data_IF_800934084835
#
_entry.id   IF_800934084835
#
_cell.length_a   1.000
_cell.length_b   1.000
_cell.length_c   1.000
_cell.angle_alpha   90.00
_cell.angle_beta   90.00
_cell.angle_gamma   90.00
#
_symmetry.space_group_name_H-M   'P 1'
#
loop_
_entity.id
_entity.type
_entity.pdbx_description
1 polymer ?
#
# COMPACT_ATOMS: atom_id res chain seq x y z
N UNK A 1 9.80 -0.76 -20.16
CA UNK A 1 9.58 0.83 -19.71
C UNK A 1 10.40 1.16 -18.77
N UNK A 2 11.23 2.64 -18.84
CA UNK A 2 12.06 2.87 -18.10
C UNK A 2 11.26 3.60 -16.80
N UNK A 3 11.85 3.87 -15.60
CA UNK A 3 11.07 4.62 -14.83
C UNK A 3 10.86 6.11 -14.52
N UNK A 4 11.92 6.46 -15.70
CA UNK A 4 11.80 8.60 -16.13
C UNK A 4 10.54 8.16 -17.14
N UNK A 5 9.98 7.10 -17.91
CA UNK A 5 9.06 7.29 -18.41
C UNK A 5 7.54 7.69 -17.40
N UNK A 6 7.49 6.16 -16.41
CA UNK A 6 6.83 6.36 -15.50
C UNK A 6 6.39 7.38 -14.60
N UNK A 7 7.41 8.09 -14.34
CA UNK A 7 7.52 9.65 -13.28
C UNK A 7 6.77 10.44 -14.34
N UNK A 8 7.11 10.68 -15.66
CA UNK A 8 6.51 11.61 -16.01
C UNK A 8 4.81 11.31 -16.56
N UNK A 9 4.66 10.12 -16.60
CA UNK A 9 3.19 9.14 -16.54
C UNK A 9 2.41 10.19 -15.22
N UNK A 10 2.89 9.95 -14.02
CA UNK A 10 2.66 10.16 -12.82
C UNK A 10 2.46 11.61 -13.00
N UNK A 11 3.30 12.45 -13.27
CA UNK A 11 3.61 14.17 -13.23
C UNK A 11 2.12 14.28 -13.59
N UNK A 12 2.04 13.99 -15.12
CA UNK A 12 1.10 14.33 -15.95
C UNK A 12 -0.49 13.69 -15.80
N UNK A 13 -0.70 12.47 -14.81
CA UNK A 13 -1.80 12.16 -14.29
C UNK A 13 -2.56 13.03 -12.77
N UNK A 14 -1.30 13.97 -12.28
CA UNK A 14 -1.28 14.38 -11.18
C UNK A 14 -2.28 16.17 -11.40
N UNK A 15 -2.23 16.61 -12.44
CA UNK A 15 -3.06 17.85 -12.83
C UNK A 15 -2.74 19.01 -11.80
N UNK A 16 -1.71 19.26 -10.90
CA UNK A 16 -1.83 19.87 -10.12
C UNK A 16 -2.15 19.85 -8.58
N UNK A 17 -2.00 18.38 -8.63
CA UNK A 17 -2.70 17.72 -7.65
C UNK A 17 -0.86 17.34 -6.54
N UNK A 18 -0.78 17.25 -5.42
CA UNK A 18 0.05 17.39 -4.36
C UNK A 18 1.36 15.93 -4.64
N UNK A 19 2.28 15.55 -3.83
CA UNK A 19 3.09 14.54 -4.02
C UNK A 19 2.13 12.90 -4.57
N UNK A 20 2.63 12.74 -5.38
CA UNK A 20 2.37 11.13 -5.30
C UNK A 20 3.76 10.36 -5.20
N UNK A 21 3.45 8.99 -4.23
CA UNK A 21 4.24 8.33 -3.73
C UNK A 21 4.53 7.36 -5.07
N UNK A 22 5.52 6.78 -5.49
CA UNK A 22 5.78 5.34 -5.95
C UNK A 22 6.28 4.11 -5.25
N UNK A 23 5.79 2.98 -5.18
CA UNK A 23 5.99 2.00 -4.73
C UNK A 23 6.43 0.93 -5.93
N UNK A 24 7.93 0.57 -5.78
CA UNK A 24 7.89 -0.55 -6.81
C UNK A 24 7.78 -1.51 -6.35
N UNK A 25 6.68 -3.06 -6.90
CA UNK A 25 6.25 -3.99 -6.19
C UNK A 25 7.09 -5.04 -6.80
N UNK A 26 8.29 -5.76 -6.00
CA UNK A 26 9.45 -6.38 -6.44
C UNK A 26 8.78 -7.64 -6.37
N UNK A 27 7.40 -8.54 -6.29
CA UNK A 27 6.96 -9.74 -6.03
C UNK A 27 7.42 -10.65 -6.76
N UNK A 28 7.40 -10.78 -8.53
CA UNK A 28 7.51 -11.20 -9.02
C UNK A 28 9.32 -11.01 -9.71
N UNK A 29 10.35 -10.30 -9.54
CA UNK A 29 11.62 -10.11 -10.00
C UNK A 29 12.59 -10.83 -9.01
N UNK A 30 13.78 -10.50 -9.37
CA UNK A 30 14.73 -10.97 -8.37
C UNK A 30 15.72 -9.73 -7.75
N UNK A 31 16.59 -9.43 -7.31
CA UNK A 31 17.30 -8.79 -6.65
C UNK A 31 18.10 -7.28 -7.17
N UNK A 32 18.64 -7.84 -8.40
CA UNK A 32 19.04 -7.25 -9.64
C UNK A 32 17.99 -6.44 -10.53
N UNK A 33 16.93 -6.51 -10.71
CA UNK A 33 15.64 -5.43 -11.17
C UNK A 33 15.64 -4.74 -10.00
N UNK A 34 15.61 -4.78 -8.63
CA UNK A 34 15.77 -3.88 -7.56
C UNK A 34 16.69 -3.06 -7.20
N UNK A 35 18.25 -3.93 -7.51
CA UNK A 35 19.13 -2.48 -7.87
C UNK A 35 19.42 -1.89 -8.68
N UNK A 36 18.84 -2.03 -10.26
CA UNK A 36 19.03 -1.11 -11.47
C UNK A 36 17.92 -0.06 -11.12
N UNK A 37 16.40 -0.35 -10.72
CA UNK A 37 15.55 0.66 -10.25
C UNK A 37 16.20 1.82 -9.14
N UNK A 38 17.07 1.23 -7.80
CA UNK A 38 17.39 1.64 -7.13
C UNK A 38 18.19 2.74 -7.56
N UNK A 39 18.67 2.12 -8.61
CA UNK A 39 20.12 3.13 -8.97
C UNK A 39 19.59 3.98 -10.23
N UNK A 40 18.79 3.87 -10.69
CA UNK A 40 17.67 5.25 -11.30
C UNK A 40 16.92 5.84 -10.27
N UNK A 41 16.87 5.67 -8.69
CA UNK A 41 16.63 6.33 -7.32
C UNK A 41 15.31 5.93 -7.32
N UNK A 42 14.65 5.30 -7.14
CA UNK A 42 13.68 4.00 -6.75
C UNK A 42 13.98 4.12 -5.70
N UNK A 43 13.48 4.03 -4.02
CA UNK A 43 13.70 3.70 -2.75
C UNK A 43 12.67 3.19 -2.13
N UNK A 44 11.44 2.77 -2.29
CA UNK A 44 10.42 2.26 -1.96
C UNK A 44 10.11 0.97 -2.64
N UNK A 45 10.19 -0.12 -2.29
CA UNK A 45 9.47 -1.66 -2.51
C UNK A 45 8.50 -1.69 -1.65
N UNK A 46 7.94 -2.66 -2.72
CA UNK A 46 6.43 -3.39 -1.99
C UNK A 46 6.80 -5.05 -2.17
N UNK A 47 6.34 -5.80 -0.99
CA UNK A 47 6.83 -7.31 -1.36
C UNK A 47 4.93 -7.87 -0.47
N UNK A 48 4.57 -8.97 -0.76
CA UNK A 48 3.44 -9.48 -0.91
C UNK A 48 3.49 -11.26 -0.18
N UNK A 49 4.95 -10.90 -0.12
CA UNK A 49 5.06 -12.69 0.46
C UNK A 49 6.28 -11.98 1.61
N UNK A 50 5.50 -12.42 2.96
CA UNK A 50 6.85 -12.14 3.91
C UNK A 50 8.65 -12.87 3.91
N UNK A 51 8.56 -13.70 3.39
CA UNK A 51 9.83 -14.56 3.06
C UNK A 51 10.48 -14.22 1.71
N UNK A 52 9.87 -13.32 0.85
CA UNK A 52 10.61 -12.82 -0.64
C UNK A 52 10.83 -11.61 0.04
N UNK A 53 10.07 -10.73 1.28
CA UNK A 53 10.61 -9.12 1.90
C UNK A 53 11.73 -9.68 2.78
N UNK A 54 11.73 -11.03 3.59
CA UNK A 54 12.81 -11.30 4.10
C UNK A 54 14.18 -11.52 3.46
N UNK A 55 13.74 -12.28 2.28
CA UNK A 55 15.25 -13.02 1.07
C UNK A 55 15.46 -11.64 0.47
N UNK A 56 14.45 -10.70 0.41
CA UNK A 56 15.20 -9.22 -0.40
C UNK A 56 15.89 -8.52 0.59
N UNK A 57 15.54 -7.94 1.59
CA UNK A 57 15.71 -7.18 2.37
C UNK A 57 17.14 -7.67 3.36
N UNK A 58 17.30 -8.50 3.42
CA UNK A 58 18.81 -9.07 4.03
C UNK A 58 19.77 -8.76 3.16
N UNK A 59 19.31 -9.65 1.83
CA UNK A 59 19.93 -9.71 0.02
C UNK A 59 20.83 -7.78 0.38
N UNK A 60 19.70 -6.94 0.18
CA UNK A 60 19.95 -5.72 0.09
C UNK A 60 20.21 -4.94 1.02
N UNK A 61 20.61 -5.48 2.09
CA UNK A 61 20.69 -4.81 3.55
C UNK A 61 21.89 -3.41 3.30
N UNK A 62 22.78 -3.44 2.26
CA UNK A 62 23.74 -2.28 2.32
C UNK A 62 22.33 -1.28 1.52
N UNK A 63 21.33 -0.83 0.70
CA UNK A 63 20.90 -0.43 0.44
C UNK A 63 19.59 0.62 1.11
N UNK A 64 19.44 1.47 1.14
CA UNK A 64 18.43 2.33 2.36
C UNK A 64 17.21 2.23 1.74
N UNK A 65 17.12 1.08 1.45
CA UNK A 65 15.76 0.45 0.76
C UNK A 65 14.46 1.14 1.65
N UNK A 66 13.65 1.15 1.39
CA UNK A 66 12.39 1.45 2.40
C UNK A 66 10.80 0.40 1.78
N UNK A 67 11.17 -0.84 2.16
CA UNK A 67 10.23 -1.89 2.29
C UNK A 67 8.89 -1.56 2.72
N UNK A 68 7.66 -2.17 2.26
CA UNK A 68 6.50 -1.86 1.91
C UNK A 68 6.20 -3.25 2.21
N UNK A 69 5.01 -3.99 2.94
CA UNK A 69 4.41 -4.75 2.76
C UNK A 69 3.23 -4.74 2.38
N UNK A 70 2.65 -5.62 1.40
CA UNK A 70 1.11 -5.17 0.78
C UNK A 70 0.50 -6.28 0.29
N UNK A 71 1.17 -7.43 1.11
CA UNK A 71 0.29 -8.82 1.02
C UNK A 71 -0.51 -9.08 1.95
N UNK A 72 -1.19 -10.22 1.61
CA UNK A 72 -2.40 -10.45 2.78
C UNK A 72 -1.51 -11.20 3.99
N UNK A 73 -1.65 -10.80 5.46
CA UNK A 73 -0.55 -11.43 6.40
C UNK A 73 -1.26 -12.33 7.21
N UNK A 74 -0.76 -13.39 6.99
CA UNK A 74 -1.63 -14.30 7.76
C UNK A 74 -0.84 -14.80 9.31
N UNK A 75 -1.04 -14.81 10.49
CA UNK A 75 -1.56 -14.89 11.82
C UNK A 75 0.15 -15.44 12.07
N UNK A 76 0.40 -17.01 11.57
CA UNK A 76 1.11 -17.61 11.63
C UNK A 76 2.72 -16.73 11.40
N UNK A 77 2.66 -15.89 10.18
CA UNK A 77 3.58 -14.68 10.29
C UNK A 77 4.01 -13.07 10.41
N UNK A 78 2.86 -13.16 11.22
CA UNK A 78 2.95 -11.75 11.98
C UNK A 78 4.66 -11.20 12.84
N UNK A 79 5.00 -12.50 13.28
CA UNK A 79 6.40 -12.09 14.33
C UNK A 79 7.62 -12.16 13.05
N UNK A 80 7.43 -12.52 12.03
CA UNK A 80 8.44 -12.61 10.75
C UNK A 80 8.88 -11.48 10.14
N UNK A 81 7.38 -10.93 9.89
CA UNK A 81 7.30 -9.73 9.54
C UNK A 81 7.72 -8.22 10.08
N UNK A 82 7.15 -8.56 11.66
CA UNK A 82 7.24 -7.78 12.57
C UNK A 82 9.04 -7.41 12.89
N UNK A 83 9.68 -8.61 13.08
CA UNK A 83 11.19 -8.73 13.26
C UNK A 83 11.81 -8.13 11.82
N UNK A 84 11.15 -7.82 10.76
CA UNK A 84 11.91 -7.33 9.67
C UNK A 84 11.29 -5.92 9.43
N UNK A 85 10.70 -5.49 9.86
CA UNK A 85 10.68 -3.67 10.23
C UNK A 85 10.54 -2.87 9.65
N UNK A 86 9.30 -3.67 8.64
CA UNK A 86 8.96 -3.05 7.44
C UNK A 86 8.35 -1.45 7.50
N UNK A 87 8.87 -0.30 6.61
CA UNK A 87 8.93 1.14 6.62
C UNK A 87 7.26 1.59 6.82
N UNK A 88 6.61 0.57 5.81
CA UNK A 88 4.87 0.87 5.79
C UNK A 88 4.31 -0.49 5.74
N UNK A 89 3.48 -1.30 6.36
CA UNK A 89 2.29 -2.21 5.97
C UNK A 89 1.13 -1.84 5.53
N UNK A 90 0.46 -1.94 4.86
CA UNK A 90 -0.21 -1.62 3.81
C UNK A 90 -1.45 -2.36 3.66
N UNK A 91 -1.60 -3.68 4.30
CA UNK A 91 -2.51 -4.34 4.23
C UNK A 91 -2.94 -4.82 5.46
N UNK A 92 -3.68 -4.21 6.70
CA UNK A 92 -4.53 -4.39 8.00
C UNK A 92 -6.23 -4.06 7.66
N UNK A 93 -6.61 -5.52 7.35
CA UNK A 93 -7.49 -6.02 6.81
C UNK A 93 -8.53 -6.26 7.45
N UNK A 94 -8.62 -6.29 8.97
CA UNK A 94 -9.48 -6.49 10.21
C UNK A 94 -8.72 -5.74 11.38
N UNK A 95 -9.59 -5.62 12.19
CA UNK A 95 -9.35 -5.39 14.03
C UNK A 95 -8.71 -6.27 14.71
N UNK A 96 -9.37 -7.76 14.06
CA UNK A 96 -8.74 -9.03 15.13
C UNK A 96 -7.17 -9.00 14.58
N UNK A 97 -6.71 -8.85 13.31
CA UNK A 97 -5.49 -8.98 12.82
C UNK A 97 -4.58 -7.10 13.34
N UNK A 98 -5.43 -6.60 13.71
CA UNK A 98 -4.85 -5.27 13.79
C UNK A 98 -3.83 -5.69 15.18
N UNK A 99 -4.79 -5.90 16.25
CA UNK A 99 -4.64 -6.22 17.94
C UNK A 99 -3.80 -7.35 17.91
N UNK A 100 -3.65 -8.63 16.69
CA UNK A 100 -2.70 -9.30 17.04
C UNK A 100 -1.35 -9.05 16.72
N UNK A 101 -1.32 -7.86 15.50
CA UNK A 101 0.09 -7.86 15.50
C UNK A 101 0.48 -6.51 16.73
N UNK A 102 -0.63 -5.52 16.87
CA UNK A 102 -0.28 -4.77 17.76
C UNK A 102 0.43 -5.47 19.35
N UNK A 103 0.04 -6.62 19.82
CA UNK A 103 0.17 -6.99 20.71
C UNK A 103 1.49 -7.93 20.84
N UNK A 104 2.64 -7.86 19.14
CA UNK A 104 3.18 -8.25 19.27
C UNK A 104 5.05 -7.51 19.24
N UNK A 105 4.09 -6.24 18.59
CA UNK A 105 5.14 -5.36 18.15
C UNK A 105 6.04 -4.38 19.22
N UNK A 106 7.09 -4.15 19.25
CA UNK A 106 8.07 -3.50 20.19
C UNK A 106 8.35 -1.93 20.21
N UNK A 107 7.77 -1.78 18.95
CA UNK A 107 7.78 -0.03 18.05
C UNK A 107 6.46 0.16 17.45
N UNK A 108 6.54 1.13 17.04
CA UNK A 108 5.27 2.14 16.08
C UNK A 108 5.63 1.36 14.93
N UNK A 109 4.89 0.93 14.30
CA UNK A 109 4.51 0.42 12.49
C UNK A 109 3.47 1.39 12.14
N UNK A 110 3.97 1.60 10.88
CA UNK A 110 3.29 2.87 9.96
C UNK A 110 2.46 1.73 9.24
N UNK A 111 1.38 2.01 9.39
CA UNK A 111 -0.51 1.09 8.55
C UNK A 111 -1.04 2.00 8.04
N UNK A 112 -1.82 1.26 6.69
CA UNK A 112 -2.15 1.62 6.35
C UNK A 112 -4.02 -0.02 6.45
N UNK A 113 -5.09 1.32 6.76
CA UNK A 113 -5.98 0.48 6.80
C UNK A 113 -6.73 -0.49 5.21
N UNK A 114 -6.50 -1.51 4.69
CA UNK A 114 -7.14 -1.96 3.59
C UNK A 114 -8.64 -2.11 3.58
N UNK A 115 -8.89 -1.54 2.82
CA UNK A 115 -10.48 -1.14 2.36
C UNK A 115 -10.70 -1.88 1.20
N UNK A 116 -12.15 -2.50 1.66
CA UNK A 116 -12.86 -3.69 -0.13
C UNK A 116 -13.75 -2.20 -0.80
N UNK A 117 -13.44 -1.61 -1.35
CA UNK A 117 -14.13 -0.14 -1.73
C UNK A 117 -14.42 -0.79 -2.86
N UNK A 118 -14.74 -1.84 -3.59
CA UNK A 118 -15.31 -2.57 -4.82
C UNK A 118 -16.66 -3.31 -4.52
N UNK A 119 -16.61 -3.40 -3.06
CA UNK A 119 -17.62 -4.30 -2.17
C UNK A 119 -17.81 -5.68 -2.64
N UNK A 120 -16.44 -6.60 -3.69
CA UNK A 120 -16.64 -7.59 -4.26
C UNK A 120 -16.31 -9.12 -2.82
N UNK A 121 -17.12 -9.54 -2.81
CA UNK A 121 -17.06 -10.70 -1.59
C UNK A 121 -15.79 -11.36 -1.91
N UNK A 122 -15.52 -11.77 -2.91
CA UNK A 122 -14.07 -12.52 -3.22
C UNK A 122 -12.78 -11.63 -2.78
N UNK A 123 -12.62 -10.63 -2.36
CA UNK A 123 -11.58 -9.16 -2.13
C UNK A 123 -11.74 -9.67 -0.42
N UNK A 124 -10.42 -9.29 -0.27
CA UNK A 124 -9.57 -8.74 1.12
C UNK A 124 -9.96 -7.55 1.59
N UNK A 125 -9.76 -6.73 2.79
CA UNK A 125 -9.79 -5.22 2.97
C UNK A 125 -11.30 -5.46 4.12
N UNK A 126 -11.60 -4.46 4.50
CA UNK A 126 -12.75 -4.16 5.27
C UNK A 126 -14.23 -3.94 4.86
N UNK A 127 -14.84 -3.95 4.83
CA UNK A 127 -15.95 -3.36 4.52
C UNK A 127 -16.29 -1.61 4.60
N UNK A 128 -16.36 -1.25 3.45
CA UNK A 128 -16.52 0.42 2.92
C UNK A 128 -17.38 1.19 4.21
N UNK A 129 -18.15 0.90 4.53
CA UNK A 129 -19.30 1.06 5.63
C UNK A 129 -19.15 1.10 6.97
N UNK A 130 -17.78 0.31 6.96
CA UNK A 130 -17.41 0.48 8.40
C UNK A 130 -16.34 0.77 8.29
N UNK A 131 -15.57 1.37 7.83
CA UNK A 131 -13.86 1.60 7.48
C UNK A 131 -13.87 2.59 8.13
N UNK A 132 -14.62 3.89 8.27
CA UNK A 132 -13.81 4.98 9.43
C UNK A 132 -14.00 4.78 10.86
N UNK A 133 -15.36 3.66 11.34
CA UNK A 133 -15.63 3.13 12.76
C UNK A 133 -14.43 2.07 12.81
N UNK A 134 -13.75 1.31 12.26
CA UNK A 134 -12.68 0.29 12.28
C UNK A 134 -11.16 1.32 12.70
N UNK A 135 -11.39 1.56 11.59
CA UNK A 135 -9.88 2.89 11.83
C UNK A 135 -9.88 3.62 12.97
N UNK A 136 -10.66 4.23 13.67
CA UNK A 136 -10.60 4.70 14.70
C UNK A 136 -10.69 4.03 16.04
N UNK A 137 -10.98 2.64 16.07
CA UNK A 137 -11.30 1.78 16.83
C UNK A 137 -10.08 1.46 16.99
N UNK A 138 -9.15 0.68 16.06
CA UNK A 138 -7.90 0.31 15.90
C UNK A 138 -7.00 1.66 16.24
N UNK A 139 -7.05 2.78 15.70
CA UNK A 139 -6.10 4.00 16.42
C UNK A 139 -6.17 3.88 17.84
N UNK A 140 -7.36 3.56 18.26
CA UNK A 140 -7.56 4.35 20.18
C UNK A 140 -7.16 2.44 20.36
N UNK A 141 -6.94 1.34 19.90
CA UNK A 141 -7.27 0.48 20.81
C UNK A 141 -5.30 -0.13 20.58
N UNK A 142 -4.73 -0.09 19.23
CA UNK A 142 -3.35 -0.85 19.08
C UNK A 142 -2.41 0.44 19.02
N UNK A 143 -2.22 1.00 20.14
CA UNK A 143 -0.97 1.89 20.09
C UNK A 143 0.16 1.54 19.60
N UNK A 144 0.86 0.82 18.96
CA UNK A 144 2.10 0.62 18.49
C UNK A 144 1.46 0.41 16.73
N UNK A 145 -0.19 0.40 16.59
CA UNK A 145 0.19 0.70 15.19
C UNK A 145 -0.31 2.40 14.91
N UNK A 146 0.68 3.37 13.96
CA UNK A 146 0.53 4.45 13.71
C UNK A 146 -0.44 3.82 12.45
N UNK A 147 -1.87 3.89 12.65
CA UNK A 147 -2.60 4.32 11.85
C UNK A 147 -2.34 5.73 10.36
N UNK A 148 -1.96 5.81 9.75
CA UNK A 148 -1.26 6.88 8.45
C UNK A 148 -2.35 6.99 7.49
N UNK A 149 -3.36 6.21 6.75
CA UNK A 149 -4.04 6.37 5.89
C UNK A 149 -4.52 4.62 5.49
N UNK A 150 -5.17 5.05 4.20
CA UNK A 150 -6.31 3.18 3.60
C UNK A 150 -5.29 3.35 2.74
N UNK A 151 -5.31 1.96 2.44
CA UNK A 151 -5.31 1.28 1.01
C UNK A 151 -6.27 0.36 0.29
N UNK A 152 -6.54 0.87 -0.92
CA UNK A 152 -7.31 -0.16 -1.74
C UNK A 152 -6.55 -1.06 -3.02
N UNK A 153 -7.20 -1.83 -3.71
CA UNK A 153 -7.44 -2.62 -4.78
C UNK A 153 -8.16 -2.28 -5.77
N UNK A 154 -8.21 -1.41 -7.17
CA UNK A 154 -9.37 -1.46 -7.76
C UNK A 154 -9.91 -2.74 -7.99
N UNK A 155 -11.22 -2.02 -8.47
CA UNK A 155 -12.41 -3.20 -9.30
C UNK A 155 -11.60 -3.83 -10.37
N UNK A 156 -12.09 -5.23 -10.29
CA UNK A 156 -11.17 -6.52 -11.45
C UNK A 156 -12.33 -6.71 -12.55
N UNK A 157 -12.43 -4.65 -12.94
CA UNK A 157 -13.41 -4.94 -14.25
C UNK A 157 -12.95 -4.09 -15.35
N UNK A 158 -13.49 -4.49 -16.53
CA UNK A 158 -12.50 -3.86 -17.68
C UNK A 158 -13.32 -2.33 -17.79
N UNK A 159 -14.23 -2.07 -17.52
CA UNK A 159 -15.14 -0.97 -17.75
C UNK A 159 -14.48 0.43 -16.32
N UNK A 160 -14.28 1.29 -17.33
CA UNK A 160 -13.41 2.48 -16.34
C UNK A 160 -14.04 3.44 -15.43
N UNK A 161 -15.19 3.22 -15.81
CA UNK A 161 -16.32 4.00 -14.80
C UNK A 161 -16.49 3.34 -13.66
N UNK A 162 -16.75 2.10 -13.41
CA UNK A 162 -16.60 1.50 -12.20
C UNK A 162 -15.42 1.04 -11.48
N UNK A 163 -14.32 1.06 -12.01
CA UNK A 163 -12.75 1.26 -11.66
C UNK A 163 -12.88 2.64 -10.91
N UNK A 164 -13.14 3.90 -11.27
CA UNK A 164 -13.41 5.43 -10.83
C UNK A 164 -14.33 4.90 -9.60
N UNK A 165 -15.38 4.84 -9.73
CA UNK A 165 -16.26 4.38 -8.37
C UNK A 165 -15.65 4.16 -7.03
N UNK A 166 -14.93 2.83 -7.61
CA UNK A 166 -14.51 1.94 -6.59
C UNK A 166 -12.89 2.96 -5.53
N UNK A 167 -12.33 4.11 -6.75
CA UNK A 167 -11.23 4.53 -6.39
C UNK A 167 -12.47 5.84 -5.68
N UNK A 168 -12.82 6.75 -6.16
CA UNK A 168 -13.81 8.11 -5.05
C UNK A 168 -14.27 6.98 -3.87
N UNK A 169 -14.88 6.29 -3.82
CA UNK A 169 -15.20 5.91 -2.16
C UNK A 169 -13.98 5.41 -1.88
N UNK A 170 -13.00 4.97 -2.14
CA UNK A 170 -12.14 4.68 -1.15
C UNK A 170 -11.30 6.32 -0.80
N UNK A 171 -11.06 7.07 -1.79
CA UNK A 171 -11.37 8.56 -1.17
C UNK A 171 -11.82 9.17 -0.62
N UNK A 172 -13.37 9.18 -0.16
CA UNK A 172 -14.03 9.54 0.04
C UNK A 172 -14.01 9.20 1.98
N UNK A 173 -13.85 8.07 2.11
CA UNK A 173 -13.11 7.03 3.05
C UNK A 173 -11.69 7.98 3.71
N UNK A 174 -10.61 8.06 3.07
CA UNK A 174 -9.44 8.71 3.09
C UNK A 174 -10.08 9.96 4.07
N UNK A 175 -10.55 11.01 3.01
CA UNK A 175 -11.17 12.54 3.00
C UNK A 175 -11.81 12.50 4.82
N UNK A 176 -12.60 11.52 5.10
CA UNK A 176 -13.37 11.57 6.27
C UNK A 176 -12.49 11.42 7.79
N UNK A 177 -11.12 10.50 7.30
CA UNK A 177 -9.80 10.24 8.33
C UNK A 177 -8.95 11.01 8.00
N UNK A 178 -8.58 12.36 7.31
CA UNK A 178 -7.94 13.39 7.54
C UNK A 178 -7.98 14.06 8.58
N UNK A 179 -8.95 14.70 9.13
CA UNK A 179 -9.18 15.21 9.99
C UNK A 179 -8.46 13.97 11.93
N UNK A 180 -8.30 12.89 11.53
CA UNK A 180 -7.90 12.13 12.70
C UNK A 180 -6.26 11.28 11.95
N UNK A 181 -5.69 12.29 11.19
CA UNK A 181 -4.53 12.08 10.94
C UNK A 181 -4.07 11.02 10.01
N UNK A 182 -4.97 10.53 8.68
CA UNK A 182 -4.87 9.97 7.56
C UNK A 182 -4.17 10.89 6.48
N UNK A 183 -3.29 10.23 5.98
CA UNK A 183 -2.55 10.96 5.16
C UNK A 183 -1.67 10.39 3.59
N UNK A 184 -1.93 8.99 3.94
CA UNK A 184 -2.02 8.19 2.89
C UNK A 184 -2.86 8.08 2.31
N UNK A 185 -3.22 8.16 0.76
CA UNK A 185 -4.61 7.11 0.14
C UNK A 185 -3.77 6.18 -1.00
N UNK A 186 -3.49 4.89 -0.58
CA UNK A 186 -2.76 3.98 -1.41
C UNK A 186 -3.73 3.60 -2.43
N UNK A 187 -4.44 3.78 -3.43
CA UNK A 187 -4.45 2.75 -4.67
C UNK A 187 -3.75 2.90 -5.92
N UNK A 188 -4.20 2.04 -7.10
CA UNK A 188 -3.39 1.87 -8.14
C UNK A 188 -2.81 1.16 -8.38
N UNK A 189 -2.97 0.52 -9.52
CA UNK A 189 -1.47 0.03 -10.28
C UNK A 189 -1.22 -0.23 -11.43
N UNK A 190 -0.73 -0.96 -12.14
CA UNK A 190 -0.27 -0.97 -13.61
C UNK A 190 -0.61 -1.04 -14.42
N UNK A 191 -2.64 -1.20 -13.89
CA UNK A 191 -3.13 -0.70 -15.74
C UNK A 191 -4.33 0.73 -15.27
N UNK A 192 -3.98 0.67 -13.95
CA UNK A 192 -5.24 1.69 -12.96
C UNK A 192 -4.73 2.99 -12.53
N UNK A 193 -3.30 3.41 -12.30
CA UNK A 193 -3.05 4.44 -11.98
C UNK A 193 -3.12 5.30 -12.08
N UNK A 194 -3.09 6.26 -13.58
CA UNK A 194 -3.34 7.35 -14.01
C UNK A 194 -4.68 7.97 -13.75
N UNK A 195 -6.12 6.84 -13.44
CA UNK A 195 -7.22 6.99 -13.06
C UNK A 195 -7.41 7.11 -11.37
N UNK A 196 -5.89 6.51 -10.51
CA UNK A 196 -6.40 6.27 -9.01
C UNK A 196 -5.82 7.87 -9.20
N UNK A 197 -4.32 8.29 -9.35
CA UNK A 197 -3.99 9.41 -9.38
C UNK A 197 -5.12 10.65 -9.48
N UNK A 198 -5.92 11.00 -10.28
CA UNK A 198 -7.10 11.57 -10.99
C UNK A 198 -7.91 11.46 -10.28
N UNK A 199 -8.60 10.36 -9.27
CA UNK A 199 -8.63 10.35 -8.20
C UNK A 199 -8.88 10.58 -6.97
N UNK A 200 -7.76 11.30 -6.45
CA UNK A 200 -6.63 11.74 -5.68
C UNK A 200 -5.86 10.53 -4.68
N UNK A 201 -5.79 9.39 -5.63
CA UNK A 201 -4.38 8.72 -4.49
C UNK A 201 -3.08 9.32 -5.06
N UNK A 202 -2.86 9.67 -3.34
CA UNK A 202 -0.80 10.24 -3.44
C UNK A 202 -0.16 8.79 -3.17
N UNK A 203 -0.45 7.87 -3.63
CA UNK A 203 0.53 6.28 -3.41
C UNK A 203 -0.05 5.62 -4.23
N UNK A 204 0.87 4.89 -5.21
CA UNK A 204 0.21 3.94 -6.67
C UNK A 204 1.60 2.41 -6.15
N UNK A 205 1.62 1.82 -6.70
CA UNK A 205 1.87 0.52 -6.37
C UNK A 205 2.25 -0.13 -7.59
N UNK A 206 3.52 0.04 -8.36
CA UNK A 206 3.61 -0.33 -9.59
C UNK A 206 4.55 -2.12 -9.99
N UNK A 207 4.66 -2.44 -10.41
CA UNK A 207 5.16 -4.05 -10.76
C UNK A 207 5.68 -4.05 -12.20
N UNK A 208 4.48 -4.84 -12.70
CA UNK A 208 4.85 -5.34 -13.93
C UNK A 208 5.52 -4.22 -15.43
N UNK A 209 4.64 -3.11 -14.91
CA UNK A 209 5.59 -1.55 -16.11
C UNK A 209 6.59 -1.01 -15.84
N UNK A 210 6.71 -1.81 -14.28
CA UNK A 210 8.70 -1.18 -14.05
C UNK A 210 9.46 -1.71 -14.68
N UNK A 211 9.58 -3.26 -14.85
CA UNK A 211 10.28 -4.30 -15.42
C UNK A 211 9.97 -4.97 -16.49
N UNK A 212 8.74 -3.97 -17.19
CA UNK A 212 8.82 -5.18 -18.72
C UNK A 212 9.91 -3.89 -19.78
#
# INVERSE_FOLDING_TARGET
MRLDEILKRIEAAKAGSGEVQLVAVSKNVGMDEVRELYSQGQIAFGENRVQELKRKSEALRELPLKWHFIGTLQSNKINQLIALRPTLWQSCNSYELALAVNKRLTYPLDTLLEINAAGESSKTGLDKNRAVEEFLRIKQECKNLNLIGVMSIGAHVSEPAQIARSFEANREIFDALVPHGARICSMGMSDDFELAIKCGSNMIRLGRILYA
#
